data_IF_523710010568
#
_entry.id   IF_523710010568
#
_cell.length_a   1.000
_cell.length_b   1.000
_cell.length_c   1.000
_cell.angle_alpha   90.00
_cell.angle_beta   90.00
_cell.angle_gamma   90.00
#
_symmetry.space_group_name_H-M   'P 1'
#
loop_
_entity.id
_entity.type
_entity.pdbx_description
1 polymer ?
#
# COMPACT_ATOMS: atom_id res chain seq x y z
N UNK A 1 8.69 -18.10 24.28
CA UNK A 1 9.11 -19.13 24.92
C UNK A 1 9.35 -20.21 23.75
N UNK A 2 9.79 -19.54 22.08
CA UNK A 2 9.91 -20.34 20.84
C UNK A 2 11.47 -19.76 20.59
N UNK A 3 12.53 -19.47 21.10
CA UNK A 3 13.51 -18.97 20.57
C UNK A 3 14.86 -19.53 21.55
N UNK A 4 14.75 -20.70 22.18
CA UNK A 4 15.94 -21.67 22.54
C UNK A 4 16.95 -21.95 21.61
N UNK A 5 17.86 -21.59 21.57
CA UNK A 5 18.81 -21.93 20.69
C UNK A 5 18.62 -21.45 19.14
N UNK A 6 17.62 -20.42 18.95
CA UNK A 6 17.80 -19.53 17.77
C UNK A 6 18.57 -17.91 18.16
N UNK A 7 19.33 -17.71 17.27
CA UNK A 7 19.84 -16.37 17.03
C UNK A 7 18.80 -15.21 16.24
N UNK A 8 18.41 -14.57 17.37
CA UNK A 8 17.51 -13.42 16.87
C UNK A 8 18.46 -12.23 16.26
N UNK A 9 17.99 -12.34 15.02
CA UNK A 9 18.39 -10.66 14.32
C UNK A 9 17.19 -9.51 14.39
N UNK A 10 17.41 -8.27 14.29
CA UNK A 10 16.48 -7.51 14.85
C UNK A 10 16.30 -6.67 13.98
N UNK A 11 15.59 -6.14 13.32
CA UNK A 11 16.02 -4.59 12.52
C UNK A 11 14.42 -3.62 12.91
N UNK A 12 14.34 -2.60 12.91
CA UNK A 12 13.25 -1.77 12.85
C UNK A 12 13.51 -0.42 12.62
N UNK A 13 12.37 0.90 13.34
CA UNK A 13 12.92 1.84 12.94
C UNK A 13 13.80 2.55 13.55
N UNK A 14 14.25 4.06 13.47
CA UNK A 14 15.62 4.53 14.16
C UNK A 14 14.98 4.64 16.04
N UNK A 15 15.66 4.05 16.78
CA UNK A 15 15.78 4.48 18.41
C UNK A 15 15.14 3.45 18.76
N UNK A 16 15.40 1.97 18.44
CA UNK A 16 15.19 0.85 19.34
C UNK A 16 16.08 0.27 19.07
N UNK A 17 16.32 -0.45 20.27
CA UNK A 17 17.09 -0.87 21.25
C UNK A 17 18.19 -2.37 20.49
N UNK A 18 19.21 -2.52 20.06
CA UNK A 18 19.66 -4.19 19.82
C UNK A 18 19.41 -4.30 18.40
N UNK A 19 19.10 -3.28 17.43
CA UNK A 19 18.96 -3.05 15.92
C UNK A 19 20.28 -3.74 15.39
N UNK A 20 20.56 -4.73 14.79
CA UNK A 20 21.34 -5.06 13.64
C UNK A 20 21.36 -4.35 12.23
N UNK A 21 20.18 -3.80 11.71
CA UNK A 21 19.76 -2.90 10.90
C UNK A 21 18.68 -1.73 11.86
N UNK A 22 18.67 -0.78 11.71
CA UNK A 22 18.18 0.49 11.98
C UNK A 22 17.49 1.72 10.60
N UNK A 23 16.44 2.13 10.74
CA UNK A 23 15.92 2.60 9.50
C UNK A 23 15.53 3.97 10.12
N UNK A 24 15.42 4.96 9.02
CA UNK A 24 14.98 6.38 9.59
C UNK A 24 14.39 6.94 7.98
N UNK A 25 12.80 6.62 8.07
CA UNK A 25 11.94 7.78 7.27
C UNK A 25 12.46 9.08 6.34
N UNK A 26 12.83 8.62 5.36
CA UNK A 26 13.04 10.17 4.39
C UNK A 26 11.71 11.16 4.04
N UNK A 27 11.67 10.52 3.11
CA UNK A 27 9.93 11.00 1.96
C UNK A 27 9.47 9.83 1.56
N UNK A 28 7.97 9.75 1.06
CA UNK A 28 7.26 9.24 0.81
C UNK A 28 5.83 9.64 -0.12
N UNK A 29 6.43 10.65 -1.03
CA UNK A 29 5.92 11.43 -1.89
C UNK A 29 6.41 11.45 -3.73
N UNK A 30 5.34 10.38 -4.62
CA UNK A 30 4.98 9.27 -4.17
C UNK A 30 5.33 7.44 -3.38
N UNK A 31 6.71 8.20 -4.01
CA UNK A 31 8.05 6.88 -3.97
C UNK A 31 8.99 7.37 -2.45
N UNK A 32 8.87 6.14 -1.66
CA UNK A 32 9.42 6.07 -0.74
C UNK A 32 11.12 6.25 -0.70
N UNK A 33 11.46 7.33 0.21
CA UNK A 33 12.67 6.96 0.31
C UNK A 33 13.39 7.29 1.83
N UNK A 34 14.25 6.66 1.87
CA UNK A 34 14.75 6.67 3.72
C UNK A 34 16.50 6.44 4.03
N UNK A 35 16.89 6.89 4.98
CA UNK A 35 18.04 6.33 5.62
C UNK A 35 18.11 4.51 6.56
N UNK A 36 19.28 4.36 6.18
CA UNK A 36 19.21 2.87 6.44
C UNK A 36 20.70 2.76 7.79
N UNK A 37 20.57 2.33 8.83
CA UNK A 37 22.12 2.23 9.06
C UNK A 37 22.82 0.96 9.98
N UNK A 38 23.82 0.57 9.75
CA UNK A 38 24.49 -0.64 10.33
C UNK A 38 26.11 -0.42 11.08
N UNK A 39 26.37 -0.37 11.74
CA UNK A 39 27.21 -0.79 12.12
C UNK A 39 27.88 0.49 12.45
N UNK A 40 26.99 1.84 12.38
CA UNK A 40 27.60 3.15 12.20
C UNK A 40 27.84 3.71 11.18
N UNK A 41 27.67 2.55 9.86
CA UNK A 41 27.66 3.84 8.66
C UNK A 41 25.82 3.79 8.03
N UNK A 42 25.92 4.66 7.45
CA UNK A 42 24.34 5.15 6.98
C UNK A 42 24.39 5.21 5.36
N UNK A 43 23.11 4.73 4.65
CA UNK A 43 22.86 4.36 3.57
C UNK A 43 21.66 5.09 3.08
N UNK A 44 21.64 5.76 2.30
CA UNK A 44 20.50 6.44 1.78
C UNK A 44 19.95 5.51 0.57
N UNK A 45 18.64 5.56 0.58
CA UNK A 45 17.75 4.57 -0.88
C UNK A 45 16.47 5.21 -1.39
N UNK A 46 16.75 5.30 -2.55
CA UNK A 46 15.53 6.23 -3.38
C UNK A 46 15.05 4.94 -4.17
N UNK A 47 13.42 4.21 -3.46
CA UNK A 47 12.68 3.27 -3.97
C UNK A 47 11.79 3.81 -5.12
N UNK A 48 10.88 2.62 -5.65
CA UNK A 48 9.85 2.88 -6.68
C UNK A 48 9.02 2.48 -5.80
N UNK A 49 8.80 2.01 -4.31
CA UNK A 49 8.36 1.41 -3.37
C UNK A 49 7.13 2.42 -3.40
N UNK A 50 5.49 2.62 -3.19
CA UNK A 50 5.08 3.45 -2.58
C UNK A 50 4.37 2.69 -1.01
N UNK A 51 4.58 4.17 -0.33
CA UNK A 51 3.79 3.85 1.17
C UNK A 51 4.91 3.50 1.84
N UNK A 52 4.90 4.41 2.86
CA UNK A 52 5.57 4.02 4.58
C UNK A 52 5.64 2.90 4.79
N UNK A 53 4.68 2.44 5.15
CA UNK A 53 4.70 0.65 5.56
C UNK A 53 5.80 -0.43 4.08
N UNK A 54 5.77 0.39 3.31
CA UNK A 54 6.86 -0.66 2.65
C UNK A 54 8.59 -0.15 3.31
N UNK A 55 8.94 0.81 4.35
CA UNK A 55 9.62 0.51 4.75
C UNK A 55 9.98 -0.42 5.64
N UNK A 56 9.53 -1.22 6.44
CA UNK A 56 9.67 -2.64 7.08
C UNK A 56 9.76 -3.68 6.57
N UNK A 57 9.46 -3.92 4.93
CA UNK A 57 9.64 -5.03 3.86
C UNK A 57 11.27 -4.68 3.39
N UNK A 58 10.97 -3.50 3.41
CA UNK A 58 12.88 -3.00 2.67
C UNK A 58 14.05 -3.55 3.93
N UNK A 59 13.83 -3.47 4.82
CA UNK A 59 14.83 -2.90 5.81
C UNK A 59 14.66 -5.06 6.95
N UNK A 60 13.48 -5.34 6.39
CA UNK A 60 13.37 -7.49 6.33
C UNK A 60 14.61 -7.47 5.46
N UNK A 61 14.41 -6.65 3.97
CA UNK A 61 15.27 -7.33 2.41
C UNK A 61 16.66 -7.02 2.97
N UNK A 62 16.99 -5.82 2.93
CA UNK A 62 18.56 -5.92 3.70
C UNK A 62 18.88 -6.45 5.30
N UNK A 63 17.73 -6.63 5.95
CA UNK A 63 18.87 -7.51 7.08
C UNK A 63 19.30 -8.65 6.27
N UNK A 64 18.16 -9.69 5.52
CA UNK A 64 18.88 -10.64 5.39
C UNK A 64 20.09 -10.75 4.25
N UNK A 65 19.87 -9.72 3.40
CA UNK A 65 21.02 -9.01 2.81
C UNK A 65 22.68 -9.14 3.11
N UNK A 66 22.29 -8.51 4.25
CA UNK A 66 23.42 -8.40 5.44
C UNK A 66 24.18 -9.52 6.30
N UNK A 67 22.84 -10.10 6.33
CA UNK A 67 23.13 -11.29 7.45
C UNK A 67 23.99 -12.51 6.63
N UNK A 68 23.36 -12.43 4.58
CA UNK A 68 24.50 -13.53 4.15
C UNK A 68 25.73 -12.68 3.61
N UNK A 69 26.06 -11.57 4.05
CA UNK A 69 26.94 -10.89 3.49
C UNK A 69 27.15 -10.21 1.98
N UNK A 70 26.01 -9.28 2.18
CA UNK A 70 26.20 -9.01 0.77
C UNK A 70 26.21 -7.48 0.84
N UNK A 71 27.39 -6.94 -0.01
CA UNK A 71 27.52 -5.24 0.23
C UNK A 71 26.61 -4.39 0.35
N UNK A 72 26.32 -3.58 1.63
CA UNK A 72 25.58 -2.25 1.45
C UNK A 72 25.51 -1.86 0.03
N UNK A 73 26.09 -1.64 -0.50
CA UNK A 73 26.01 -0.60 -2.21
C UNK A 73 24.95 -1.61 -3.12
N UNK A 74 25.69 -2.72 -2.97
CA UNK A 74 24.90 -3.47 -3.70
C UNK A 74 22.86 -4.15 -3.26
N UNK A 75 23.21 -4.00 -1.96
CA UNK A 75 21.86 -3.63 -1.73
C UNK A 75 20.84 -2.58 -1.70
N UNK A 76 21.67 -1.76 -1.37
CA UNK A 76 20.70 -0.04 -1.94
C UNK A 76 20.72 -0.37 -3.56
N UNK A 77 21.63 -0.49 -4.36
CA UNK A 77 21.69 -0.38 -5.75
C UNK A 77 20.33 -1.58 -5.94
N UNK A 78 20.16 -2.65 -5.48
CA UNK A 78 19.06 -3.78 -6.06
C UNK A 78 17.60 -3.24 -5.79
N UNK A 79 17.46 -2.44 -3.91
CA UNK A 79 15.82 -1.97 -3.75
C UNK A 79 15.92 -0.51 -4.33
N UNK A 80 16.40 -0.04 -4.98
CA UNK A 80 16.53 1.35 -6.04
C UNK A 80 15.61 0.83 -7.33
N UNK A 81 16.93 -0.52 -7.82
CA UNK A 81 16.46 -0.84 -9.23
C UNK A 81 14.88 -1.92 -9.08
N UNK A 82 14.37 -1.83 -8.10
CA UNK A 82 13.33 -3.32 -7.90
C UNK A 82 11.97 -2.00 -7.93
N UNK A 83 11.26 -2.50 -8.84
CA UNK A 83 10.21 -2.04 -9.46
C UNK A 83 8.74 -2.44 -9.49
N UNK A 84 8.14 -2.78 -8.65
CA UNK A 84 6.93 -3.22 -8.21
C UNK A 84 6.28 -3.33 -9.39
N UNK A 85 5.14 -4.99 -9.70
CA UNK A 85 4.77 -5.13 -11.20
C UNK A 85 4.40 -6.00 -11.01
N UNK A 86 3.53 -6.18 -9.54
CA UNK A 86 2.60 -7.61 -9.61
C UNK A 86 1.27 -6.78 -8.62
N UNK A 87 0.72 -6.07 -8.42
CA UNK A 87 -0.38 -4.88 -8.50
C UNK A 87 -0.40 -5.19 -6.69
N UNK A 88 0.84 -4.42 -6.55
CA UNK A 88 1.37 -4.50 -5.10
C UNK A 88 1.86 -2.88 -5.10
N UNK A 89 1.10 -2.02 -4.89
CA UNK A 89 1.34 -0.36 -4.44
C UNK A 89 2.41 -0.47 -5.66
N UNK A 90 1.86 -0.96 -6.78
CA UNK A 90 2.23 -0.68 -7.93
C UNK A 90 1.95 1.35 -8.47
N UNK A 91 2.66 2.04 -9.16
CA UNK A 91 2.52 3.10 -9.40
C UNK A 91 2.04 2.65 -11.32
N UNK A 92 1.41 3.20 -12.06
CA UNK A 92 0.95 2.72 -13.10
C UNK A 92 -0.24 4.38 -14.13
N UNK A 93 0.70 4.74 -14.75
CA UNK A 93 0.42 6.12 -15.16
C UNK A 93 -0.38 5.31 -17.00
N UNK A 94 -1.51 5.57 -16.98
CA UNK A 94 -2.08 6.08 -17.93
C UNK A 94 -2.50 7.61 -18.53
N UNK A 95 -3.39 7.51 -19.58
CA UNK A 95 -3.25 8.71 -20.61
C UNK A 95 -4.16 9.54 -20.06
N UNK A 96 -5.06 9.05 -18.90
CA UNK A 96 -5.62 10.35 -18.28
C UNK A 96 -5.72 10.28 -16.46
N UNK A 97 -4.81 9.09 -16.27
CA UNK A 97 -4.90 8.79 -14.72
C UNK A 97 -3.39 8.05 -14.20
N UNK A 98 -2.82 8.39 -13.38
CA UNK A 98 -1.99 7.79 -12.54
C UNK A 98 -2.53 7.12 -11.31
N UNK A 99 -2.60 5.72 -11.84
CA UNK A 99 -3.08 4.23 -10.58
C UNK A 99 -2.26 3.85 -9.73
N UNK A 100 -2.50 3.86 -8.46
CA UNK A 100 -2.09 2.97 -7.69
C UNK A 100 -2.80 1.64 -7.13
N UNK A 101 -1.87 0.62 -7.60
CA UNK A 101 -2.58 -0.44 -7.71
C UNK A 101 -2.18 -0.95 -6.58
N UNK A 102 -2.86 -1.74 -6.04
CA UNK A 102 -2.47 -2.59 -4.58
C UNK A 102 -3.89 -3.82 -4.16
N UNK A 103 -3.51 -4.38 -5.31
CA UNK A 103 -5.17 -5.57 -5.52
C UNK A 103 -4.83 -6.64 -5.72
N UNK A 104 -3.64 -6.99 -4.57
CA UNK A 104 -3.22 -8.50 -4.94
C UNK A 104 -3.64 -9.03 -3.92
N UNK A 105 -4.23 -8.36 -1.80
CA UNK A 105 -4.57 -8.98 -1.33
C UNK A 105 -5.26 -7.16 -0.28
N UNK A 106 -6.14 -7.73 0.57
CA UNK A 106 -7.19 -6.33 1.47
C UNK A 106 -6.96 -7.07 2.68
N UNK A 107 -6.44 -6.38 3.84
CA UNK A 107 -7.32 -6.71 5.60
C UNK A 107 -7.29 -5.41 6.14
N UNK A 108 -7.83 -5.28 7.12
CA UNK A 108 -7.86 -3.88 7.20
C UNK A 108 -6.69 -3.28 7.62
N UNK A 109 -5.71 -3.93 8.54
CA UNK A 109 -4.43 -3.11 8.56
C UNK A 109 -3.78 -2.99 7.08
N UNK A 110 -3.63 -3.60 6.32
CA UNK A 110 -3.00 -3.28 5.12
C UNK A 110 -4.13 -2.13 4.18
N UNK A 111 -5.45 -1.88 4.35
CA UNK A 111 -6.51 -1.25 3.85
C UNK A 111 -5.91 0.28 3.71
N UNK A 112 -6.35 0.46 5.76
CA UNK A 112 -5.86 1.37 6.86
C UNK A 112 -4.63 2.29 6.22
N UNK A 113 -3.35 1.43 6.19
CA UNK A 113 -2.27 1.99 5.84
C UNK A 113 -1.98 2.75 4.80
N UNK A 114 -2.57 2.05 3.43
CA UNK A 114 -2.55 2.38 2.35
C UNK A 114 -3.52 3.77 2.21
N UNK A 115 -4.60 3.60 2.97
CA UNK A 115 -5.63 4.79 2.86
C UNK A 115 -4.94 6.28 3.25
N UNK A 116 -4.13 6.05 4.74
CA UNK A 116 -3.38 6.95 5.74
C UNK A 116 -1.96 7.62 4.26
N UNK A 117 -1.36 5.95 3.60
CA UNK A 117 -0.77 6.91 2.69
C UNK A 117 -1.03 7.37 2.11
N UNK A 118 -2.43 7.37 1.09
CA UNK A 118 -2.52 7.98 -0.19
C UNK A 118 -3.11 9.22 0.75
N UNK A 119 -4.25 9.65 1.83
CA UNK A 119 -4.34 10.84 2.59
C UNK A 119 -3.13 11.69 2.86
N UNK A 120 -2.35 11.60 2.52
CA UNK A 120 -0.68 12.48 3.21
C UNK A 120 -0.35 12.61 1.83
N UNK A 121 0.13 12.03 0.77
CA UNK A 121 0.49 12.57 -0.70
C UNK A 121 0.43 13.41 -0.84
N UNK A 122 0.93 14.80 -1.44
CA UNK A 122 0.73 15.90 -1.85
C UNK A 122 0.45 16.21 -3.28
N UNK A 123 -1.11 15.58 -3.53
CA UNK A 123 -1.52 15.65 -5.01
C UNK A 123 -2.30 15.92 -5.00
N UNK A 124 -3.09 16.56 -6.19
CA UNK A 124 -4.23 17.36 -6.91
C UNK A 124 -5.11 15.89 -7.31
N UNK A 125 -6.13 16.11 -6.67
CA UNK A 125 -7.21 14.94 -7.47
C UNK A 125 -7.23 13.24 -6.69
N UNK A 126 -7.62 13.42 -5.69
CA UNK A 126 -7.50 11.95 -5.60
C UNK A 126 -8.95 11.20 -5.56
N UNK A 127 -8.68 9.86 -6.16
CA UNK A 127 -9.91 9.16 -5.90
C UNK A 127 -9.46 7.63 -5.34
N UNK A 128 -10.85 7.21 -5.02
CA UNK A 128 -10.19 6.04 -4.03
C UNK A 128 -11.27 5.28 -5.06
N UNK A 129 -10.99 3.50 -4.94
CA UNK A 129 -11.88 2.40 -5.62
C UNK A 129 -11.54 1.41 -4.65
N UNK A 130 -11.93 1.39 -3.54
CA UNK A 130 -12.07 -0.27 -2.59
C UNK A 130 -13.17 -1.26 -3.21
N UNK A 131 -12.32 -2.32 -3.11
CA UNK A 131 -13.49 -3.49 -3.33
C UNK A 131 -13.09 -4.84 -1.69
N UNK A 132 -14.38 -5.39 -1.34
CA UNK A 132 -14.22 -6.11 0.01
C UNK A 132 -12.89 -6.96 0.60
N UNK A 133 -12.61 -6.74 1.68
CA UNK A 133 -11.50 -7.12 2.40
C UNK A 133 -12.43 -8.53 2.61
N UNK A 134 -11.70 -10.09 2.39
CA UNK A 134 -12.30 -11.06 2.83
C UNK A 134 -11.30 -11.61 3.30
N UNK A 135 -11.96 -12.82 4.15
CA UNK A 135 -11.60 -13.94 4.75
C UNK A 135 -11.40 -12.62 6.56
N UNK A 136 -12.24 -12.42 6.63
CA UNK A 136 -12.61 -11.67 8.00
C UNK A 136 -13.61 -12.08 9.23
N UNK A 137 -14.49 -13.07 8.30
CA UNK A 137 -15.15 -13.72 9.12
C UNK A 137 -16.71 -13.44 9.89
N UNK A 138 -17.05 -13.00 10.91
CA UNK A 138 -17.63 -12.70 11.94
C UNK A 138 -17.06 -11.19 12.23
N UNK A 139 -16.13 -10.99 11.96
CA UNK A 139 -15.57 -8.97 11.97
C UNK A 139 -15.60 -8.10 10.90
N UNK A 140 -16.13 -9.22 9.80
CA UNK A 140 -16.08 -8.37 8.39
C UNK A 140 -17.02 -6.56 8.22
N UNK A 141 -18.27 -6.98 9.13
CA UNK A 141 -18.90 -5.75 8.54
C UNK A 141 -18.47 -4.37 9.83
N UNK A 142 -17.81 -5.01 11.11
CA UNK A 142 -17.16 -3.99 11.85
C UNK A 142 -16.26 -3.39 11.20
N UNK A 143 -15.21 -4.34 10.81
CA UNK A 143 -13.67 -3.94 9.99
C UNK A 143 -14.29 -3.09 8.59
N UNK A 144 -15.26 -3.35 7.83
CA UNK A 144 -16.09 -2.84 6.66
C UNK A 144 -16.06 -1.30 7.00
N UNK A 145 -17.08 -1.44 8.24
CA UNK A 145 -17.87 -0.11 8.65
C UNK A 145 -16.10 1.10 9.10
N UNK A 146 -15.37 0.30 9.99
CA UNK A 146 -13.96 1.18 10.10
C UNK A 146 -13.35 2.05 8.99
N UNK A 147 -13.48 1.31 7.80
CA UNK A 147 -12.69 1.74 6.76
C UNK A 147 -14.08 2.65 6.16
N UNK A 148 -15.13 2.66 6.12
CA UNK A 148 -15.66 3.33 5.73
C UNK A 148 -16.22 5.14 6.35
N UNK A 149 -15.87 4.59 7.97
CA UNK A 149 -16.17 5.81 8.61
C UNK A 149 -14.64 6.68 8.67
N UNK A 150 -13.29 6.03 8.65
CA UNK A 150 -12.17 6.64 7.69
C UNK A 150 -12.24 7.46 6.62
N UNK A 151 -13.00 6.51 5.44
CA UNK A 151 -13.07 7.69 4.11
C UNK A 151 -13.61 9.04 4.33
N UNK A 152 -14.75 8.98 5.36
CA UNK A 152 -15.67 10.55 5.40
C UNK A 152 -14.42 11.12 6.25
N UNK A 153 -13.68 10.84 6.90
CA UNK A 153 -12.57 11.95 7.31
C UNK A 153 -11.55 12.05 6.46
N UNK A 154 -11.48 11.77 5.31
CA UNK A 154 -10.17 11.64 4.25
C UNK A 154 -10.89 12.62 3.54
N UNK A 155 -11.62 12.44 3.00
CA UNK A 155 -12.43 14.06 2.42
C UNK A 155 -11.20 14.30 0.85
N UNK A 156 -11.30 12.40 0.24
CA UNK A 156 -11.14 12.83 -1.30
C UNK A 156 -12.01 12.89 -2.13
N UNK A 157 -11.87 13.38 -3.31
CA UNK A 157 -12.46 14.12 -4.23
C UNK A 157 -13.71 13.01 -5.03
N UNK A 158 -13.42 11.93 -4.51
CA UNK A 158 -14.16 10.53 -4.89
C UNK A 158 -13.79 9.94 -4.57
N UNK A 159 -15.11 8.77 -3.82
CA UNK A 159 -14.76 7.11 -3.52
C UNK A 159 -15.99 6.42 -4.11
N UNK A 160 -15.47 5.10 -4.62
CA UNK A 160 -16.01 4.07 -5.02
C UNK A 160 -15.90 3.04 -4.15
N UNK A 161 -16.99 2.14 -3.72
CA UNK A 161 -16.90 0.99 -3.37
C UNK A 161 -17.68 0.20 -3.80
N UNK A 162 -17.13 -0.97 -3.62
CA UNK A 162 -17.70 -2.40 -4.94
C UNK A 162 -17.63 -3.55 -4.00
N UNK A 163 -18.72 -4.12 -3.85
CA UNK A 163 -18.41 -6.21 -3.14
C UNK A 163 -19.71 -5.36 -2.47
N UNK A 164 -20.45 -6.04 -1.67
CA UNK A 164 -21.52 -7.08 -0.99
C UNK A 164 -20.64 -6.44 0.16
N UNK A 165 -19.72 -6.68 1.21
CA UNK A 165 -19.58 -6.18 2.41
C UNK A 165 -19.62 -5.04 2.26
N UNK A 166 -19.00 -3.90 1.68
CA UNK A 166 -18.70 -2.47 1.44
C UNK A 166 -20.77 -2.26 1.49
N UNK A 167 -21.56 -3.08 0.71
CA UNK A 167 -23.02 -2.56 0.88
C UNK A 167 -24.03 -2.68 2.05
N UNK A 168 -23.45 -4.00 2.97
CA UNK A 168 -23.86 -3.78 4.14
C UNK A 168 -23.73 -2.79 4.98
N UNK A 169 -22.67 -2.06 4.74
CA UNK A 169 -22.47 -0.87 5.48
C UNK A 169 -23.30 0.59 5.19
N UNK A 170 -23.39 1.40 5.66
CA UNK A 170 -24.21 2.45 5.05
C UNK A 170 -23.21 3.63 4.84
N UNK A 171 -22.13 3.34 3.43
CA UNK A 171 -21.81 4.60 2.92
C UNK A 171 -22.09 5.69 2.54
N UNK A 172 -21.56 6.73 2.81
CA UNK A 172 -22.26 7.89 2.08
C UNK A 172 -21.54 8.27 0.78
N UNK A 173 -20.58 6.47 0.48
CA UNK A 173 -20.40 7.25 -1.33
C UNK A 173 -20.77 6.43 -2.13
N UNK A 174 -20.61 6.62 -3.43
CA UNK A 174 -21.33 5.41 -4.52
C UNK A 174 -20.69 4.43 -4.04
N UNK A 175 -21.60 3.20 -4.09
CA UNK A 175 -21.93 1.74 -3.92
C UNK A 175 -22.05 0.69 -5.11
N UNK A 176 -21.11 -0.11 -5.51
CA UNK A 176 -21.59 -0.64 -6.92
C UNK A 176 -21.30 -2.64 -6.24
N UNK A 177 -22.10 -3.10 -6.19
CA UNK A 177 -22.75 -4.41 -6.10
C UNK A 177 -21.38 -5.70 -6.59
N UNK A 178 -20.69 -5.38 -7.53
CA UNK A 178 -19.59 -6.02 -7.98
C UNK A 178 -18.56 -5.00 -8.68
N UNK A 179 -17.30 -5.93 -9.33
CA UNK A 179 -16.76 -5.34 -9.92
C UNK A 179 -17.30 -4.59 -11.65
N UNK A 180 -18.13 -5.67 -11.88
CA UNK A 180 -18.27 -5.18 -13.38
C UNK A 180 -19.59 -4.00 -13.52
N UNK A 181 -20.25 -4.07 -12.16
CA UNK A 181 -21.33 -2.94 -12.16
C UNK A 181 -20.69 -1.86 -12.05
N UNK A 182 -19.32 -1.52 -11.31
CA UNK A 182 -18.39 -0.62 -11.34
C UNK A 182 -17.46 -0.22 -12.47
N UNK A 183 -17.08 -1.08 -12.85
CA UNK A 183 -17.08 -0.97 -14.76
C UNK A 183 -17.56 -0.29 -15.40
N UNK A 184 -18.52 -0.89 -15.68
CA UNK A 184 -19.74 0.16 -16.35
C UNK A 184 -19.43 1.04 -16.22
N UNK A 185 -20.01 1.53 -14.98
CA UNK A 185 -20.32 3.21 -14.28
C UNK A 185 -19.09 3.82 -14.78
N UNK A 186 -17.69 3.27 -14.95
CA UNK A 186 -16.62 3.61 -15.21
C UNK A 186 -16.32 4.70 -16.43
N UNK A 187 -16.64 3.16 -17.29
CA UNK A 187 -17.17 3.15 -18.95
C UNK A 187 -17.70 4.32 -19.04
N UNK A 188 -18.82 4.36 -18.68
CA UNK A 188 -19.70 5.82 -18.90
C UNK A 188 -19.29 7.16 -18.34
N UNK A 189 -18.71 7.47 -17.13
CA UNK A 189 -18.25 8.17 -16.56
C UNK A 189 -16.29 7.78 -16.06
N UNK A 190 -15.88 8.34 -17.32
CA UNK A 190 -14.00 8.05 -16.81
C UNK A 190 -13.71 9.10 -16.59
N UNK A 191 -13.10 9.07 -15.34
CA UNK A 191 -12.48 10.24 -14.85
C UNK A 191 -10.98 10.34 -15.50
N UNK A 192 -10.50 11.68 -15.09
CA UNK A 192 -9.85 12.05 -15.55
C UNK A 192 -8.90 13.03 -14.98
N UNK A 193 -7.33 13.35 -15.00
CA UNK A 193 -6.77 14.21 -14.17
C UNK A 193 -6.13 13.61 -12.48
N UNK A 194 -6.98 12.33 -12.37
CA UNK A 194 -6.51 11.86 -10.80
C UNK A 194 -5.66 10.91 -10.70
N UNK A 195 -5.14 11.23 -9.23
CA UNK A 195 -4.52 10.21 -8.68
C UNK A 195 -5.32 8.93 -7.54
N UNK A 196 -5.40 7.82 -8.51
CA UNK A 196 -6.27 6.99 -7.63
C UNK A 196 -5.98 6.01 -7.28
N UNK A 197 -5.91 5.82 -5.96
CA UNK A 197 -6.30 4.42 -5.16
C UNK A 197 -7.16 3.47 -5.64
N UNK A 198 -6.11 1.93 -5.64
CA UNK A 198 -7.41 1.31 -6.49
C UNK A 198 -6.97 -0.12 -5.39
N UNK A 199 -7.74 -0.56 -4.77
CA UNK A 199 -7.21 -1.74 -3.71
C UNK A 199 -8.93 -2.58 -2.82
N UNK A 200 -8.39 -3.71 -2.65
CA UNK A 200 -9.36 -5.09 -2.50
C UNK A 200 -8.47 -6.72 -2.52
N UNK A 201 -9.68 -7.20 -1.79
CA UNK A 201 -8.93 -8.87 -2.14
C UNK A 201 -9.01 -9.07 -3.28
N UNK A 202 -8.49 -9.82 -3.59
CA UNK A 202 -7.38 -10.57 -5.24
C UNK A 202 -8.61 -11.00 -5.87
N UNK A 203 -9.87 -11.71 -5.25
CA UNK A 203 -11.02 -12.46 -5.55
C UNK A 203 -12.04 -10.95 -6.31
N UNK A 204 -11.43 -10.17 -6.01
CA UNK A 204 -12.79 -8.74 -6.76
C UNK A 204 -11.91 -8.19 -7.85
N UNK A 205 -11.01 -8.75 -8.26
CA UNK A 205 -10.39 -8.57 -9.56
C UNK A 205 -9.93 -7.01 -10.23
N UNK A 206 -10.23 -6.08 -8.88
CA UNK A 206 -10.00 -4.91 -9.03
C UNK A 206 -8.90 -4.19 -10.37
N UNK A 207 -7.86 -5.23 -10.57
CA UNK A 207 -7.05 -4.82 -11.25
C UNK A 207 -7.06 -4.68 -12.47
N UNK A 208 -8.15 -5.16 -12.74
CA UNK A 208 -8.84 -4.96 -14.59
C UNK A 208 -9.32 -3.37 -15.04
N UNK A 209 -9.52 -2.84 -13.56
CA UNK A 209 -9.66 -1.81 -14.02
C UNK A 209 -8.68 -0.40 -14.74
N UNK A 210 -7.32 -1.33 -14.71
CA UNK A 210 -6.23 -0.18 -15.33
C UNK A 210 -6.51 -0.21 -16.62
N UNK A 211 -7.00 -1.04 -17.51
CA UNK A 211 -7.58 -1.30 -18.70
C UNK A 211 -8.62 -0.23 -19.30
N UNK A 212 -8.87 0.57 -18.35
CA UNK A 212 -10.17 1.67 -18.93
C UNK A 212 -9.81 2.88 -18.00
N UNK A 213 -8.83 2.89 -16.87
CA UNK A 213 -8.78 4.24 -16.52
C UNK A 213 -7.71 4.81 -16.63
#
# INVERSE_FOLDING_TARGET
AISQGLTRICYGMEGGEGLYISGKLGACAPFLSFEWEHEGQKFEVNTHLIGSYNMKNALAAITVGRFFSVPSRQICEALEAYVPHNNRSQLTETTDNKLIVDAYNANPTSMMAALENFRLMNVAHKMVILGDMKELGETSHEEHQKIADYLDECKFDRVLLAGEEFGKVIPSFEHFKDVVALKESLERYKPKGYYILIKGSNSMKLSQLQEIL
#
